data_IF_072337479030
#
_entry.id   IF_072337479030
#
_cell.length_a   1.000
_cell.length_b   1.000
_cell.length_c   1.000
_cell.angle_alpha   90.00
_cell.angle_beta   90.00
_cell.angle_gamma   90.00
#
_symmetry.space_group_name_H-M   'P 1'
#
loop_
_entity.id
_entity.type
_entity.pdbx_description
1 polymer ?
#
# COMPACT_ATOMS: atom_id res chain seq x y z
N UNK A 1 3.56 -15.32 -4.58
CA UNK A 1 3.93 -14.49 -5.72
C UNK A 1 4.62 -12.71 -5.44
N UNK A 2 5.68 -12.34 -5.98
CA UNK A 2 6.36 -11.07 -6.04
C UNK A 2 5.50 -10.09 -6.76
N UNK A 3 5.61 -8.51 -5.68
CA UNK A 3 4.75 -7.88 -6.73
C UNK A 3 5.21 -6.00 -5.82
N UNK A 4 4.73 -5.06 -6.84
CA UNK A 4 5.67 -3.81 -6.34
C UNK A 4 4.02 -3.03 -6.91
N UNK A 5 3.87 -2.08 -6.12
CA UNK A 5 3.28 -1.25 -6.28
C UNK A 5 2.76 0.37 -5.49
N UNK A 6 2.08 1.17 -5.35
CA UNK A 6 1.23 2.27 -4.38
C UNK A 6 0.56 2.15 -3.56
N UNK A 7 0.58 2.18 -1.93
CA UNK A 7 -0.32 1.83 -1.15
C UNK A 7 -1.12 3.32 -0.49
N UNK A 8 -0.52 4.49 -1.22
CA UNK A 8 -1.07 5.48 -1.03
C UNK A 8 -0.05 6.33 -2.38
N UNK A 9 -1.01 7.95 -2.66
CA UNK A 9 -0.32 8.25 -3.45
C UNK A 9 -0.53 9.62 -3.11
N UNK A 10 0.98 10.66 -3.27
CA UNK A 10 0.50 12.05 -2.97
C UNK A 10 -0.33 12.87 -3.70
N UNK A 11 -1.00 13.69 -2.82
CA UNK A 11 -1.81 15.18 -3.36
C UNK A 11 -2.54 14.70 -4.37
N UNK A 12 -3.29 13.56 -3.91
CA UNK A 12 -4.68 12.97 -4.65
C UNK A 12 -5.84 12.16 -3.65
N UNK A 13 -6.69 12.91 -3.78
CA UNK A 13 -7.94 13.24 -2.74
C UNK A 13 -8.58 11.56 -2.93
N UNK A 14 -8.54 11.09 -2.20
CA UNK A 14 -9.49 9.46 -1.75
C UNK A 14 -10.71 9.68 -1.44
N UNK A 15 -11.58 8.61 -1.90
CA UNK A 15 -12.83 8.67 -1.49
C UNK A 15 -13.68 9.31 -0.85
N UNK A 16 -13.06 8.78 0.38
CA UNK A 16 -13.27 9.64 1.92
C UNK A 16 -13.03 11.27 1.70
N UNK A 17 -12.45 11.30 0.88
CA UNK A 17 -11.95 13.10 0.93
C UNK A 17 -10.78 13.23 1.45
N UNK A 18 -9.76 12.72 2.03
CA UNK A 18 -8.50 13.10 2.55
C UNK A 18 -7.56 13.09 1.08
N UNK A 19 -5.97 13.66 1.75
CA UNK A 19 -5.46 13.25 1.11
C UNK A 19 -4.21 13.22 2.04
N UNK A 20 -3.03 12.33 0.98
CA UNK A 20 -1.90 11.60 1.53
C UNK A 20 -1.02 12.76 1.16
N UNK A 21 -0.23 13.83 2.14
CA UNK A 21 0.69 14.35 2.08
C UNK A 21 1.89 13.93 1.65
N UNK A 22 3.18 14.19 0.93
CA UNK A 22 4.40 13.96 0.67
C UNK A 22 5.12 13.80 2.67
N UNK A 23 5.74 13.08 2.44
CA UNK A 23 6.17 12.99 4.09
C UNK A 23 5.60 12.23 5.38
N UNK A 24 4.18 11.97 4.74
CA UNK A 24 3.45 11.68 5.81
C UNK A 24 3.56 10.12 6.16
N UNK A 25 4.31 9.16 5.60
CA UNK A 25 4.55 8.36 6.36
C UNK A 25 6.88 8.01 6.01
N UNK A 26 6.90 9.43 6.52
CA UNK A 26 8.33 9.77 6.73
C UNK A 26 8.80 8.98 8.21
N UNK A 27 9.52 7.84 7.83
CA UNK A 27 9.87 7.20 9.16
C UNK A 27 8.77 5.68 9.20
N UNK A 28 8.14 5.16 7.78
CA UNK A 28 7.09 4.10 8.29
C UNK A 28 8.58 2.69 8.10
N UNK A 29 8.18 1.99 9.02
CA UNK A 29 8.83 0.66 8.51
C UNK A 29 7.88 -0.38 7.65
N UNK A 30 8.68 -1.57 7.88
CA UNK A 30 7.81 -2.71 7.39
C UNK A 30 6.88 -2.87 8.56
N UNK A 31 5.60 -3.23 7.82
CA UNK A 31 4.34 -3.38 8.26
C UNK A 31 3.67 -5.11 8.02
N UNK A 32 2.87 -5.47 8.49
CA UNK A 32 2.19 -6.45 7.83
C UNK A 32 1.64 -6.34 6.67
N UNK A 33 1.16 -7.30 5.99
CA UNK A 33 0.65 -7.09 4.77
C UNK A 33 -0.28 -8.38 5.18
N UNK A 34 -1.92 -7.67 4.92
CA UNK A 34 -3.00 -8.29 5.30
C UNK A 34 -4.07 -8.09 3.76
N UNK A 35 -5.01 -8.84 4.09
CA UNK A 35 -5.99 -8.95 2.87
C UNK A 35 -7.38 -8.06 3.55
N UNK A 36 -8.11 -7.03 2.95
CA UNK A 36 -8.99 -5.90 3.51
C UNK A 36 -9.13 -5.71 4.95
N UNK A 37 -8.23 -5.59 5.04
CA UNK A 37 -7.66 -4.87 6.41
C UNK A 37 -8.51 -5.86 8.00
N UNK A 38 -8.12 -7.39 6.95
CA UNK A 38 -8.68 -8.12 8.37
C UNK A 38 -7.88 -9.20 8.12
N UNK A 39 -8.13 -10.28 9.45
CA UNK A 39 -7.08 -11.45 9.31
C UNK A 39 -5.74 -11.18 9.61
N UNK A 40 -5.03 -12.48 9.48
CA UNK A 40 -3.88 -12.85 9.52
C UNK A 40 -2.68 -12.09 8.60
N UNK A 41 -1.43 -12.21 8.49
CA UNK A 41 -0.70 -11.51 7.28
C UNK A 41 -0.74 -12.72 6.11
N UNK A 42 -0.91 -12.47 5.26
CA UNK A 42 -0.69 -13.09 3.29
C UNK A 42 0.50 -13.45 2.86
N UNK A 43 1.38 -12.31 3.19
CA UNK A 43 2.18 -12.45 2.63
C UNK A 43 3.37 -11.71 3.48
N UNK A 44 4.40 -11.12 3.11
CA UNK A 44 5.48 -10.46 3.61
C UNK A 44 5.93 -9.10 2.79
N UNK A 45 5.81 -7.88 3.20
CA UNK A 45 7.06 -6.77 2.19
C UNK A 45 8.36 -6.78 3.13
N UNK A 46 8.48 -6.64 1.89
CA UNK A 46 10.45 -6.35 1.45
C UNK A 46 10.53 -4.86 1.97
N UNK A 47 9.81 -4.16 0.99
CA UNK A 47 9.87 -2.87 1.20
C UNK A 47 8.93 -1.72 1.45
N UNK A 48 9.09 -0.79 1.92
CA UNK A 48 7.52 0.16 2.51
C UNK A 48 8.26 1.52 2.34
N UNK A 49 8.35 2.45 1.73
CA UNK A 49 8.92 3.64 1.14
C UNK A 49 8.31 4.95 0.87
N UNK A 50 8.36 6.25 0.99
CA UNK A 50 8.10 7.23 0.18
C UNK A 50 9.04 6.78 -0.77
N UNK A 51 8.79 7.86 -2.14
CA UNK A 51 9.22 8.27 -3.01
C UNK A 51 8.51 9.80 -3.82
N UNK A 52 8.73 10.00 -4.52
CA UNK A 52 8.51 11.32 -5.79
C UNK A 52 6.66 10.90 -5.63
N UNK A 53 6.05 9.52 -5.96
CA UNK A 53 5.20 9.39 -6.00
C UNK A 53 4.02 9.47 -5.08
N UNK A 54 4.75 8.73 -4.35
CA UNK A 54 3.08 8.30 -2.91
C UNK A 54 4.25 7.56 -2.10
N UNK A 55 3.59 5.85 -1.50
CA UNK A 55 4.35 5.11 -0.54
C UNK A 55 4.09 3.86 -1.53
N UNK A 56 5.39 3.88 -1.89
CA UNK A 56 5.86 2.50 -2.77
C UNK A 56 6.47 1.29 -2.03
N UNK A 57 5.12 0.00 -2.27
CA UNK A 57 5.94 -1.15 -1.19
C UNK A 57 6.18 -2.12 -2.04
N UNK A 58 6.79 -3.25 -1.55
CA UNK A 58 7.36 -4.51 -2.40
C UNK A 58 7.41 -5.44 -1.75
N UNK A 59 6.69 -6.37 -2.11
CA UNK A 59 6.39 -7.65 -1.49
C UNK A 59 6.22 -9.08 -2.22
N UNK A 60 6.03 -10.27 -1.46
CA UNK A 60 5.46 -11.56 -1.94
C UNK A 60 4.04 -11.51 -1.09
N UNK A 61 3.51 -11.95 -1.78
CA UNK A 61 1.46 -12.46 -1.67
C UNK A 61 2.35 -14.47 -1.59
N UNK A 62 1.67 -14.77 -0.10
CA UNK A 62 2.60 -16.26 0.01
C UNK A 62 0.57 -17.35 0.59
N UNK A 63 -0.40 -16.37 0.52
CA UNK A 63 -1.78 -16.98 0.09
C UNK A 63 -1.68 -17.35 -1.14
N UNK A 64 -1.78 -18.49 -1.75
CA UNK A 64 -1.70 -19.06 -3.21
C UNK A 64 -2.82 -18.65 -4.08
N UNK A 65 -4.07 -18.33 -3.30
CA UNK A 65 -5.51 -18.35 -4.12
C UNK A 65 -5.21 -17.00 -4.27
N UNK A 66 -5.13 -15.72 -3.31
CA UNK A 66 -4.80 -14.57 -3.03
C UNK A 66 -3.87 -14.13 -4.10
N UNK A 67 -2.65 -14.70 -4.49
CA UNK A 67 -1.83 -14.45 -5.85
C UNK A 67 -2.01 -15.11 -6.64
N UNK A 68 -2.95 -15.81 -7.00
CA UNK A 68 -3.61 -16.21 -8.01
C UNK A 68 -4.68 -15.07 -8.93
N UNK A 69 -5.56 -14.07 -7.74
CA UNK A 69 -6.37 -13.02 -8.16
C UNK A 69 -5.61 -12.04 -8.42
N UNK A 70 -4.63 -11.53 -7.95
CA UNK A 70 -3.97 -10.71 -7.75
C UNK A 70 -3.05 -10.55 -9.22
N UNK A 71 -2.35 -11.80 -9.54
CA UNK A 71 -2.14 -12.44 -11.07
C UNK A 71 -2.81 -11.89 -11.88
N UNK A 72 -4.33 -12.06 -12.10
CA UNK A 72 -5.61 -12.03 -12.92
C UNK A 72 -5.74 -10.56 -13.06
N UNK A 73 -5.20 -9.90 -11.77
CA UNK A 73 -5.28 -8.73 -11.92
C UNK A 73 -7.03 -8.44 -11.32
N UNK A 74 -7.95 -9.74 -10.78
CA UNK A 74 -9.35 -9.84 -9.96
C UNK A 74 -8.91 -8.38 -8.72
N UNK A 75 -7.86 -8.76 -8.20
CA UNK A 75 -6.92 -8.18 -6.75
C UNK A 75 -6.19 -7.44 -7.13
N UNK A 76 -6.16 -6.17 -7.45
CA UNK A 76 -5.19 -5.33 -7.61
C UNK A 76 -5.17 -3.90 -6.97
N UNK A 77 -6.03 -3.35 -6.01
CA UNK A 77 -5.70 -2.44 -5.29
C UNK A 77 -4.87 -2.89 -4.02
N UNK A 78 -4.38 -1.62 -3.56
CA UNK A 78 -3.17 -1.37 -2.05
C UNK A 78 -4.00 -0.66 -1.24
N UNK A 79 -4.16 -0.53 -0.04
CA UNK A 79 -4.90 0.58 0.69
C UNK A 79 -3.72 0.40 2.12
N UNK A 80 -3.70 1.26 2.98
CA UNK A 80 -2.66 1.73 4.06
C UNK A 80 -4.11 1.32 5.54
N UNK A 81 -3.52 1.12 6.46
CA UNK A 81 -3.96 0.61 7.75
C UNK A 81 -3.00 2.06 8.62
N UNK A 82 -3.90 2.75 9.62
CA UNK A 82 -2.69 3.61 9.54
C UNK A 82 -3.44 4.88 10.96
N UNK A 83 -2.54 5.20 11.77
CA UNK A 83 -3.09 6.17 12.94
C UNK A 83 -2.36 7.47 12.48
N UNK A 84 -3.70 8.36 11.90
CA UNK A 84 -2.78 10.08 11.95
C UNK A 84 -2.79 10.37 13.13
N UNK A 85 -1.02 10.80 13.08
CA UNK A 85 -0.47 11.51 13.92
C UNK A 85 -0.61 13.25 13.79
N UNK A 86 -0.59 13.57 12.84
CA UNK A 86 -0.54 14.96 12.34
C UNK A 86 -1.62 15.24 10.80
N UNK A 87 -2.72 16.34 11.30
CA UNK A 87 -3.31 16.59 9.97
C UNK A 87 -3.97 17.81 10.08
N UNK A 88 -3.79 18.61 8.77
CA UNK A 88 -4.61 19.67 8.92
C UNK A 88 -5.84 20.11 7.90
N UNK A 89 -6.68 20.70 8.79
CA UNK A 89 -7.97 20.74 8.42
C UNK A 89 -7.94 22.02 7.32
N UNK A 90 -9.04 21.67 6.59
CA UNK A 90 -9.36 22.84 5.87
C UNK A 90 -10.65 22.47 4.87
N UNK A 91 -10.06 22.91 3.39
CA UNK A 91 -11.96 22.55 2.50
C UNK A 91 -11.16 20.72 2.37
N UNK A 92 -10.48 20.52 2.40
CA UNK A 92 -10.16 18.58 2.76
C UNK A 92 -9.27 19.09 3.42
N UNK A 93 -9.40 17.38 4.45
CA UNK A 93 -8.74 16.79 5.29
C UNK A 93 -7.27 16.20 5.02
N UNK A 94 -6.26 16.78 5.00
CA UNK A 94 -4.78 16.52 4.89
C UNK A 94 -4.44 15.52 5.70
N UNK A 95 -4.00 14.66 5.39
CA UNK A 95 -2.79 13.89 6.12
C UNK A 95 -1.40 14.35 6.35
N UNK A 96 -0.37 14.43 7.05
CA UNK A 96 0.51 15.17 7.71
C UNK A 96 1.62 14.37 7.85
N UNK A 97 1.38 13.09 8.89
CA UNK A 97 1.78 12.39 9.53
C UNK A 97 1.15 11.66 10.19
N UNK A 98 1.74 9.91 10.00
CA UNK A 98 0.78 8.38 10.12
C UNK A 98 2.03 8.17 10.83
N UNK A 99 1.15 7.15 11.59
CA UNK A 99 1.79 5.52 12.40
C UNK A 99 1.40 4.40 11.05
N UNK A 100 2.12 4.26 10.50
CA UNK A 100 1.79 2.85 9.31
C UNK A 100 1.65 1.88 10.60
N UNK A 101 0.32 1.09 10.69
CA UNK A 101 0.14 -0.01 10.58
C UNK A 101 -0.18 -1.07 9.83
N UNK A 102 -0.29 -1.63 8.90
CA UNK A 102 -0.73 -2.47 7.55
C UNK A 102 -0.91 -1.42 6.49
N UNK A 103 -0.20 -2.77 5.36
CA UNK A 103 -0.80 -2.51 4.26
C UNK A 103 -1.32 -3.89 3.51
N UNK A 104 -2.48 -3.12 3.01
CA UNK A 104 -3.88 -4.79 2.77
C UNK A 104 -3.59 -4.67 0.85
N UNK A 105 -3.55 -5.88 0.70
CA UNK A 105 -4.27 -5.95 -0.52
C UNK A 105 -5.69 -5.84 -0.49
N UNK A 106 -6.79 -5.35 -1.45
CA UNK A 106 -7.87 -4.74 -1.68
C UNK A 106 -8.86 -5.16 -3.03
N UNK A 107 -9.93 -5.67 -2.99
CA UNK A 107 -10.53 -5.54 -4.10
C UNK A 107 -11.10 -4.16 -4.66
N UNK A 108 -11.43 -3.09 -4.34
CA UNK A 108 -11.77 -1.80 -4.22
C UNK A 108 -10.92 -0.67 -3.24
N UNK A 109 -9.48 0.31 -3.11
CA UNK A 109 -9.24 0.74 -3.03
C UNK A 109 -10.02 2.03 -2.38
N UNK A 110 -9.59 2.24 -1.39
CA UNK A 110 -10.52 3.72 -1.18
C UNK A 110 -9.81 4.91 -1.92
N UNK A 111 -8.12 5.25 -2.32
CA UNK A 111 -7.68 5.69 -3.23
C UNK A 111 -7.46 5.14 -4.33
N UNK A 112 -8.10 5.12 -5.76
CA UNK A 112 -8.26 4.53 -6.61
C UNK A 112 -7.11 4.64 -7.63
N UNK A 113 -5.82 5.05 -7.67
CA UNK A 113 -4.34 5.06 -7.66
C UNK A 113 -3.82 4.27 -6.77
N UNK A 114 -4.32 3.87 -5.51
CA UNK A 114 -3.22 2.85 -4.67
C UNK A 114 -3.37 1.37 -5.55
N UNK A 115 -2.35 0.53 -5.82
CA UNK A 115 -2.67 -0.30 -6.97
C UNK A 115 -0.96 -1.24 -7.06
N UNK A 116 -1.84 -2.17 -7.32
CA UNK A 116 -0.22 -3.05 -7.39
C UNK A 116 -0.22 -2.86 -8.87
N UNK A 117 1.35 -2.56 -9.48
CA UNK A 117 1.32 -2.02 -10.52
C UNK A 117 2.55 -3.10 -11.37
N UNK A 118 3.19 -3.71 -10.72
CA UNK A 118 4.27 -5.10 -11.08
C UNK A 118 4.42 -6.29 -10.26
N UNK A 119 3.86 -7.48 -11.30
CA UNK A 119 3.41 -8.34 -10.82
C UNK A 119 5.17 -9.79 -11.22
N UNK A 120 5.20 -10.27 -10.34
CA UNK A 120 6.58 -10.90 -11.24
C UNK A 120 6.41 -12.31 -10.05
N UNK A 121 7.68 -13.42 -10.40
CA UNK A 121 7.81 -14.37 -9.92
C UNK A 121 8.78 -14.46 -8.87
N UNK A 122 8.87 -14.89 -7.56
CA UNK A 122 9.59 -14.76 -6.38
C UNK A 122 10.69 -14.82 -6.62
N UNK A 123 11.64 -15.52 -8.02
CA UNK A 123 13.08 -15.75 -8.40
C UNK A 123 13.60 -14.21 -9.29
N UNK A 124 12.90 -13.24 -9.40
CA UNK A 124 12.52 -12.14 -10.66
C UNK A 124 13.02 -10.97 -9.32
N UNK A 125 12.01 -11.17 -8.26
CA UNK A 125 12.23 -9.71 -7.03
C UNK A 125 13.70 -9.74 -6.23
N UNK A 126 14.24 -10.95 -6.24
CA UNK A 126 15.52 -10.79 -5.45
C UNK A 126 16.74 -10.58 -6.48
N UNK A 127 16.63 -10.34 -7.96
CA UNK A 127 17.51 -9.62 -8.63
C UNK A 127 18.20 -8.57 -9.45
N UNK A 128 17.33 -7.26 -8.51
CA UNK A 128 16.66 -6.01 -9.07
C UNK A 128 17.67 -4.93 -7.67
N UNK A 129 18.52 -5.41 -6.72
CA UNK A 129 19.07 -4.74 -6.00
C UNK A 129 20.62 -3.91 -6.55
#
# INVERSE_FOLDING_TARGET
MAFAGYAAVFDVVDRAGDVMRRGAFAGAGVVPLLWQHRGGAVGVLASVAEDARGLRVEGVVEDPELAGLVRSGAVAGLSVGYRAVRVRQGARREVLGVALVEVSLVAVPMQGLARVEVVGRRADALRSS
#
